data_IF_123861676449
#
_entry.id   IF_123861676449
#
_cell.length_a   1.000
_cell.length_b   1.000
_cell.length_c   1.000
_cell.angle_alpha   90.00
_cell.angle_beta   90.00
_cell.angle_gamma   90.00
#
_symmetry.space_group_name_H-M   'P 1'
#
loop_
_entity.id
_entity.type
_entity.pdbx_description
1 polymer ?
#
# COMPACT_ATOMS: atom_id res chain seq x y z
N UNK A 1 6.40 -3.61 -0.66
CA UNK A 1 5.35 -3.27 -1.98
C UNK A 1 5.33 -2.13 -2.23
N UNK A 2 5.03 -1.12 -1.47
CA UNK A 2 4.80 0.23 -1.54
C UNK A 2 6.18 0.86 -2.59
N UNK A 3 7.41 0.33 -2.03
CA UNK A 3 8.55 0.66 -2.49
C UNK A 3 9.33 0.24 -3.98
N UNK A 4 8.51 -0.52 -4.26
CA UNK A 4 8.92 -1.72 -5.18
C UNK A 4 9.25 -0.95 -6.47
N UNK A 5 8.65 0.10 -7.17
CA UNK A 5 8.78 1.07 -8.36
C UNK A 5 10.01 1.94 -7.69
N UNK A 6 10.57 2.02 -6.56
CA UNK A 6 11.60 2.82 -6.14
C UNK A 6 12.91 1.62 -6.38
N UNK A 7 12.89 0.86 -5.43
CA UNK A 7 13.84 -0.20 -5.65
C UNK A 7 14.36 -0.95 -7.06
N UNK A 8 13.41 -1.14 -7.54
CA UNK A 8 13.19 -1.95 -8.72
C UNK A 8 13.18 -1.05 -9.73
N UNK A 9 13.60 0.50 -10.20
CA UNK A 9 13.07 1.09 -10.94
C UNK A 9 13.90 1.16 -12.45
N UNK A 10 14.75 0.76 -12.60
CA UNK A 10 15.44 -0.21 -14.08
C UNK A 10 14.94 -1.12 -14.87
N UNK A 11 14.20 -2.05 -14.06
CA UNK A 11 13.39 -3.28 -14.52
C UNK A 11 11.80 -2.52 -15.25
N UNK A 12 11.85 -3.41 -15.93
CA UNK A 12 10.40 -3.89 -16.80
C UNK A 12 9.18 -3.09 -16.17
N UNK A 13 8.83 -2.21 -16.50
CA UNK A 13 6.80 -1.10 -15.51
C UNK A 13 6.30 -2.56 -15.56
N UNK A 14 6.10 -3.65 -16.41
CA UNK A 14 5.02 -4.62 -16.13
C UNK A 14 5.66 -5.68 -15.80
N UNK A 15 6.49 -5.77 -15.28
CA UNK A 15 7.40 -7.12 -14.21
C UNK A 15 7.29 -6.33 -12.82
N UNK A 16 7.33 -5.07 -12.43
CA UNK A 16 7.53 -4.37 -11.53
C UNK A 16 5.98 -4.24 -10.88
N UNK A 17 5.02 -3.94 -11.80
CA UNK A 17 3.82 -3.98 -11.53
C UNK A 17 3.30 -4.99 -10.89
N UNK A 18 3.74 -6.71 -11.53
CA UNK A 18 3.62 -7.87 -11.32
C UNK A 18 3.86 -8.33 -9.96
N UNK A 19 5.10 -8.02 -9.70
CA UNK A 19 5.76 -7.89 -8.26
C UNK A 19 5.11 -7.28 -7.11
N UNK A 20 4.72 -5.83 -7.62
CA UNK A 20 3.76 -4.60 -6.71
C UNK A 20 2.68 -5.32 -6.48
N UNK A 21 1.72 -5.96 -7.31
CA UNK A 21 0.64 -6.39 -7.42
C UNK A 21 0.77 -7.82 -6.26
N UNK A 22 1.64 -8.87 -6.96
CA UNK A 22 2.08 -10.36 -5.99
C UNK A 22 2.19 -9.44 -4.08
N UNK A 23 2.80 -8.70 -4.23
CA UNK A 23 3.82 -8.89 -2.82
C UNK A 23 2.41 -7.76 -2.08
N UNK A 24 1.19 -7.44 -2.34
CA UNK A 24 0.13 -6.14 -2.08
C UNK A 24 -1.01 -7.33 -1.92
N UNK A 25 -0.98 -9.14 -2.61
CA UNK A 25 -1.66 -9.87 -2.63
C UNK A 25 -1.32 -10.57 -1.61
N UNK A 26 -0.07 -11.18 -0.60
CA UNK A 26 0.50 -11.47 -0.18
C UNK A 26 -0.06 -11.32 1.07
N UNK A 27 0.19 -9.39 1.30
CA UNK A 27 -0.15 -9.20 2.72
C UNK A 27 -1.32 -8.93 2.81
N UNK A 28 -2.26 -8.91 2.08
CA UNK A 28 -3.71 -9.12 1.76
C UNK A 28 -4.09 -10.78 2.57
N UNK A 29 -3.42 -11.63 2.25
CA UNK A 29 -3.85 -12.69 2.71
C UNK A 29 -3.03 -13.34 3.96
N UNK A 30 -1.73 -12.56 4.35
CA UNK A 30 -1.87 -12.56 5.90
C UNK A 30 -2.84 -12.04 6.94
N UNK A 31 -2.72 -10.60 6.16
CA UNK A 31 -3.89 -9.78 6.96
C UNK A 31 -4.98 -10.48 7.40
N UNK A 32 -5.67 -11.38 6.56
CA UNK A 32 -7.28 -11.86 6.16
C UNK A 32 -6.94 -13.33 7.03
N UNK A 33 -5.51 -14.13 7.22
CA UNK A 33 -5.71 -15.12 8.16
C UNK A 33 -5.71 -14.59 9.60
N UNK A 34 -5.29 -13.18 9.93
CA UNK A 34 -5.11 -12.78 11.38
C UNK A 34 -6.38 -12.31 11.62
N UNK A 35 -7.09 -11.53 10.34
CA UNK A 35 -8.65 -11.56 10.50
C UNK A 35 -9.88 -12.12 11.18
N UNK A 36 -9.25 -13.87 10.42
CA UNK A 36 -10.06 -14.93 11.06
C UNK A 36 -9.87 -15.51 12.01
N UNK A 37 -8.54 -15.44 12.52
CA UNK A 37 -7.91 -15.80 13.65
C UNK A 37 -8.48 -15.44 14.90
N UNK A 38 -8.21 -13.41 15.32
CA UNK A 38 -9.20 -13.01 16.36
C UNK A 38 -10.31 -13.08 16.45
N UNK A 39 -11.67 -13.14 15.35
CA UNK A 39 -12.82 -13.59 15.44
C UNK A 39 -13.38 -14.74 16.04
N UNK A 40 -12.39 -15.70 15.58
CA UNK A 40 -12.27 -17.63 16.37
C UNK A 40 -11.73 -17.21 17.72
N UNK A 41 -10.46 -16.77 17.91
CA UNK A 41 -10.14 -16.42 19.37
C UNK A 41 -11.96 -15.48 19.87
N UNK A 42 -12.17 -14.54 19.29
CA UNK A 42 -13.44 -14.07 20.51
C UNK A 42 -14.59 -15.07 20.51
N UNK A 43 -14.78 -15.47 19.09
CA UNK A 43 -15.99 -16.51 19.73
C UNK A 43 -15.72 -17.57 20.73
N UNK A 44 -14.49 -18.25 20.52
CA UNK A 44 -14.55 -19.13 21.53
C UNK A 44 -14.26 -18.57 23.12
N UNK A 45 -13.70 -17.30 23.02
CA UNK A 45 -13.86 -16.96 24.79
C UNK A 45 -14.79 -15.89 24.85
N UNK A 46 -15.74 -16.03 24.22
CA UNK A 46 -17.18 -15.22 24.35
C UNK A 46 -16.73 -13.62 24.67
N UNK A 47 -15.69 -13.13 23.70
CA UNK A 47 -15.75 -11.86 23.68
C UNK A 47 -16.62 -11.00 22.53
N UNK A 48 -17.11 -10.26 22.81
CA UNK A 48 -17.71 -9.24 21.66
C UNK A 48 -16.97 -8.99 20.65
N UNK A 49 -17.25 -8.99 19.42
CA UNK A 49 -16.62 -8.27 17.90
C UNK A 49 -16.91 -7.10 18.21
N UNK A 50 -15.73 -6.37 17.42
CA UNK A 50 -16.00 -5.45 16.74
C UNK A 50 -16.24 -4.21 17.71
N UNK A 51 -15.90 -3.80 18.78
CA UNK A 51 -16.41 -2.72 19.76
C UNK A 51 -15.24 -2.26 20.25
N UNK A 52 -14.01 -2.14 19.62
CA UNK A 52 -13.00 -1.20 19.91
C UNK A 52 -12.39 -0.48 18.94
N UNK A 53 -11.91 0.87 19.49
CA UNK A 53 -11.42 1.77 18.20
C UNK A 53 -10.36 0.94 17.47
N UNK A 54 -9.99 0.58 17.79
CA UNK A 54 -8.32 -0.37 17.27
C UNK A 54 -9.24 -1.27 16.18
N UNK A 55 -10.19 -2.24 16.19
CA UNK A 55 -11.16 -2.57 15.99
C UNK A 55 -11.61 -2.30 14.63
N UNK A 56 -12.49 -1.22 14.71
CA UNK A 56 -12.74 -0.56 13.36
C UNK A 56 -11.59 0.31 12.59
N UNK A 57 -10.73 1.38 13.10
CA UNK A 57 -9.76 1.53 12.26
C UNK A 57 -8.90 -0.11 11.28
N UNK A 58 -9.03 -1.07 12.10
CA UNK A 58 -8.09 -2.19 11.32
C UNK A 58 -9.09 -2.70 10.40
N UNK A 59 -10.55 -2.98 10.52
CA UNK A 59 -11.19 -3.40 9.47
C UNK A 59 -11.80 -2.90 8.60
N UNK A 60 -11.76 -1.44 8.65
CA UNK A 60 -11.76 -0.01 7.42
C UNK A 60 -10.75 -0.51 6.74
N UNK A 61 -9.06 -0.32 7.37
CA UNK A 61 -8.26 -0.21 6.79
C UNK A 61 -8.19 -1.63 5.52
N UNK A 62 -8.30 -2.74 6.52
CA UNK A 62 -8.50 -4.64 5.33
C UNK A 62 -9.29 -3.76 4.36
N UNK A 63 -10.69 -3.37 4.26
CA UNK A 63 -11.65 -3.11 3.23
C UNK A 63 -11.60 -2.63 2.30
N UNK A 64 -10.87 -1.54 2.74
CA UNK A 64 -10.20 -0.54 1.91
C UNK A 64 -9.15 -0.69 1.05
N UNK A 65 -8.23 -1.69 1.85
CA UNK A 65 -7.06 -2.26 1.04
C UNK A 65 -7.73 -2.89 -0.03
N UNK A 66 -8.39 -4.07 0.70
CA UNK A 66 -9.02 -4.99 -0.42
C UNK A 66 -9.27 -4.36 -1.79
N UNK A 67 -10.03 -3.64 -1.26
CA UNK A 67 -10.55 -2.72 -3.18
C UNK A 67 -9.73 -2.10 -3.61
N UNK A 68 -8.68 -1.87 -2.89
CA UNK A 68 -7.40 -0.42 -3.11
C UNK A 68 -6.84 -1.98 -4.21
N UNK A 69 -6.35 -3.09 -3.73
CA UNK A 69 -6.02 -4.09 -5.13
C UNK A 69 -6.58 -3.98 -5.76
N UNK A 70 -7.75 -4.87 -5.50
CA UNK A 70 -9.00 -5.02 -6.58
C UNK A 70 -8.85 -4.14 -7.81
N UNK A 71 -9.27 -2.95 -7.40
CA UNK A 71 -9.25 -1.48 -8.20
C UNK A 71 -7.59 -1.43 -9.14
N UNK A 72 -6.80 -1.34 -8.21
CA UNK A 72 -5.30 -1.49 -8.81
C UNK A 72 -5.23 -2.44 -9.56
N UNK A 73 -5.23 -3.42 -9.47
CA UNK A 73 -5.18 -4.57 -10.51
C UNK A 73 -6.22 -4.54 -11.62
N UNK A 74 -7.30 -3.74 -11.84
CA UNK A 74 -8.18 -3.62 -12.95
C UNK A 74 -7.58 -2.79 -13.75
N UNK A 75 -7.55 -1.42 -13.01
CA UNK A 75 -7.23 -0.48 -13.67
C UNK A 75 -5.43 -0.14 -14.61
N UNK A 76 -3.92 -1.00 -13.36
CA UNK A 76 -3.29 -0.96 -14.03
C UNK A 76 -1.96 -2.51 -14.78
N UNK A 77 -2.96 -3.45 -14.46
CA UNK A 77 -2.57 -4.96 -14.71
C UNK A 77 -3.11 -5.30 -15.69
N UNK A 78 -4.38 -5.06 -15.95
CA UNK A 78 -5.23 -5.63 -17.24
C UNK A 78 -5.34 -4.74 -17.98
N UNK A 79 -4.76 -4.68 -19.56
CA UNK A 79 -5.04 -3.85 -20.75
C UNK A 79 -6.42 -3.45 -20.86
N UNK A 80 -7.50 -3.78 -20.23
CA UNK A 80 -8.86 -2.94 -20.70
C UNK A 80 -9.20 -2.10 -19.78
N UNK A 81 -8.83 -1.22 -19.14
CA UNK A 81 -8.73 0.29 -18.50
C UNK A 81 -8.44 1.19 -20.13
N UNK A 82 -9.67 2.51 -20.14
CA UNK A 82 -8.86 3.33 -20.94
C UNK A 82 -7.61 4.44 -20.15
N UNK A 83 -7.32 4.63 -21.53
CA UNK A 83 -5.90 5.81 -20.88
C UNK A 83 -5.91 6.96 -20.11
N UNK A 84 -7.30 7.33 -20.30
CA UNK A 84 -8.27 8.48 -19.49
C UNK A 84 -8.52 8.10 -18.16
N UNK A 85 -9.02 6.78 -18.35
CA UNK A 85 -9.54 6.33 -16.83
C UNK A 85 -8.12 6.08 -15.95
N UNK A 86 -7.54 5.60 -16.13
CA UNK A 86 -5.92 5.29 -15.77
C UNK A 86 -5.13 6.72 -15.16
N UNK A 87 -5.47 7.49 -15.98
CA UNK A 87 -4.38 8.78 -16.17
C UNK A 87 -5.45 9.30 -14.70
N UNK A 88 -6.66 9.02 -14.21
CA UNK A 88 -7.58 9.48 -13.51
C UNK A 88 -7.25 9.05 -12.36
N UNK A 89 -7.41 7.72 -11.79
CA UNK A 89 -7.26 7.17 -10.76
C UNK A 89 -5.89 6.83 -10.60
N UNK A 90 -4.98 7.39 -11.22
CA UNK A 90 -3.39 6.82 -10.52
C UNK A 90 -3.34 8.15 -9.32
N UNK A 91 -3.65 9.22 -9.31
CA UNK A 91 -3.27 10.07 -8.04
C UNK A 91 -4.11 9.44 -6.91
N UNK A 92 -4.83 9.00 -6.66
CA UNK A 92 -5.90 8.56 -5.67
C UNK A 92 -5.50 7.03 -5.28
N UNK A 93 -4.77 6.33 -6.61
CA UNK A 93 -3.85 5.00 -6.07
C UNK A 93 -3.05 5.25 -5.34
N UNK A 94 -2.26 6.21 -5.70
CA UNK A 94 -1.21 6.72 -5.00
C UNK A 94 -1.71 7.71 -3.15
N UNK A 95 -2.33 8.24 -3.16
CA UNK A 95 -3.32 8.60 -2.23
C UNK A 95 -3.87 8.19 -0.90
N UNK A 96 -4.30 7.05 -1.60
CA UNK A 96 -4.68 5.80 -0.82
C UNK A 96 -4.18 4.84 -0.10
N UNK A 97 -3.16 4.81 -1.12
CA UNK A 97 -1.92 3.59 -0.92
C UNK A 97 -1.26 4.21 0.41
N UNK A 98 -0.77 5.28 0.26
CA UNK A 98 0.24 5.93 1.49
C UNK A 98 -0.80 6.25 2.78
N UNK A 99 -1.79 6.48 2.24
CA UNK A 99 -2.94 6.89 3.75
C UNK A 99 -3.26 5.97 4.21
N UNK A 100 -3.33 4.42 3.52
CA UNK A 100 -3.79 3.24 4.25
C UNK A 100 -2.73 2.26 4.93
N UNK A 101 -1.16 2.82 4.24
CA UNK A 101 -0.17 2.06 4.95
C UNK A 101 0.02 3.01 6.24
N UNK A 102 -0.06 4.53 6.35
CA UNK A 102 -0.44 5.12 7.95
C UNK A 102 -1.63 4.89 8.73
N UNK A 103 -2.78 4.51 7.92
CA UNK A 103 -3.86 4.02 8.66
C UNK A 103 -3.06 2.39 9.74
N UNK A 104 -2.83 1.67 8.77
CA UNK A 104 -2.10 0.31 9.32
C UNK A 104 -1.48 0.38 10.16
N UNK A 105 -0.28 1.52 10.57
CA UNK A 105 0.67 1.28 11.58
C UNK A 105 -0.14 2.03 13.02
N UNK A 106 -1.29 2.95 12.56
CA UNK A 106 -2.15 3.59 13.59
C UNK A 106 -2.91 2.36 14.27
N UNK A 107 -3.15 1.43 13.35
CA UNK A 107 -4.06 0.29 14.16
C UNK A 107 -3.28 -0.63 14.67
N UNK A 108 -1.91 -0.74 14.52
CA UNK A 108 -0.69 -1.88 15.04
C UNK A 108 -0.20 -1.39 16.48
N UNK A 109 0.00 0.52 16.17
CA UNK A 109 0.04 1.13 17.62
C UNK A 109 -1.46 1.03 18.55
N UNK A 110 -2.19 1.18 18.28
CA UNK A 110 -4.03 1.20 18.76
C UNK A 110 -3.77 -0.67 19.52
N UNK A 111 -3.85 -1.43 18.89
CA UNK A 111 -3.44 -2.83 18.91
C UNK A 111 -2.83 -3.23 19.96
N UNK A 112 -1.72 -3.32 19.70
CA UNK A 112 -0.55 -3.26 20.87
C UNK A 112 -0.63 -2.65 22.27
N UNK A 113 -1.42 -1.23 21.85
CA UNK A 113 -1.35 -0.21 23.40
C UNK A 113 -2.67 -1.20 24.16
N UNK A 114 -3.78 -1.39 23.46
CA UNK A 114 -4.99 -2.71 23.93
C UNK A 114 -4.86 -3.73 24.50
N UNK A 115 -3.88 -4.01 24.09
CA UNK A 115 -3.39 -5.90 24.35
C UNK A 115 -2.50 -5.57 25.87
N UNK A 116 -1.76 -4.26 25.78
CA UNK A 116 -0.93 -4.10 27.02
C UNK A 116 -1.80 -3.92 28.27
N UNK A 117 -2.93 -3.08 27.54
CA UNK A 117 -3.90 -2.55 28.80
C UNK A 117 -4.38 -3.99 29.38
N UNK A 118 -4.78 -4.77 28.46
CA UNK A 118 -5.89 -5.51 28.65
C UNK A 118 -5.18 -6.88 29.40
N UNK A 119 -3.93 -7.08 29.17
CA UNK A 119 -2.87 -7.92 29.88
C UNK A 119 -1.86 -7.63 30.95
N UNK A 120 -1.63 -6.39 30.94
CA UNK A 120 -0.61 -6.07 32.00
C UNK A 120 -0.83 -4.63 32.57
N UNK A 121 -2.28 -4.56 33.00
CA UNK A 121 -2.62 -2.35 33.10
C UNK A 121 -1.98 -2.84 34.78
N UNK A 122 -1.87 -3.86 35.33
CA UNK A 122 -1.74 -3.39 36.68
C UNK A 122 0.36 -3.43 37.51
N UNK A 123 0.66 -3.66 36.03
CA UNK A 123 2.06 -4.12 35.97
C UNK A 123 2.93 -3.14 34.82
N UNK A 124 2.23 -2.68 34.03
CA UNK A 124 2.43 -1.98 32.71
C UNK A 124 3.64 -1.22 33.23
N UNK A 125 2.63 0.13 33.90
CA UNK A 125 3.80 1.43 34.74
C UNK A 125 4.84 0.76 35.43
N UNK A 126 5.12 -0.55 35.61
CA UNK A 126 6.18 -0.99 36.35
C UNK A 126 7.17 -1.11 35.48
N UNK A 127 7.40 -1.15 34.37
CA UNK A 127 8.29 -1.36 33.15
C UNK A 127 8.51 -2.62 33.19
N UNK A 128 7.70 -3.88 33.17
CA UNK A 128 8.14 -5.16 32.90
C UNK A 128 8.31 -5.34 31.61
N UNK A 129 9.12 -6.65 30.89
CA UNK A 129 9.78 -6.50 30.05
C UNK A 129 8.80 -6.82 28.55
N UNK A 130 8.18 -7.59 29.32
CA UNK A 130 6.84 -7.20 28.11
C UNK A 130 6.45 -6.30 27.79
N UNK A 131 5.97 -5.26 28.23
CA UNK A 131 5.99 -3.48 28.32
C UNK A 131 6.64 -3.06 27.27
N UNK A 132 8.18 -3.34 28.15
CA UNK A 132 9.36 -2.54 27.18
C UNK A 132 9.34 -3.24 25.64
N UNK A 133 9.43 -4.24 25.27
CA UNK A 133 9.18 -4.73 24.22
C UNK A 133 8.29 -4.59 23.61
N UNK A 134 7.20 -4.43 23.68
CA UNK A 134 5.82 -3.78 23.09
C UNK A 134 6.06 -2.54 22.15
N UNK A 135 6.18 -1.40 23.76
CA UNK A 135 6.74 -0.31 23.29
C UNK A 135 8.32 -0.03 22.04
N UNK A 136 8.54 -0.35 22.38
CA UNK A 136 9.81 -0.67 21.47
C UNK A 136 9.34 -1.15 20.41
N UNK A 137 8.56 -2.02 20.06
CA UNK A 137 8.27 -2.59 18.61
C UNK A 137 7.30 -1.82 18.25
N UNK A 138 6.47 -1.09 18.53
CA UNK A 138 5.67 0.64 18.43
C UNK A 138 6.40 1.63 18.03
N UNK A 139 7.24 2.03 18.94
CA UNK A 139 8.37 2.78 17.98
C UNK A 139 9.33 2.59 16.81
N UNK A 140 9.10 0.94 16.93
CA UNK A 140 10.31 0.57 15.46
C UNK A 140 9.30 0.53 14.60
N UNK A 141 7.38 0.37 14.35
CA UNK A 141 6.85 0.51 13.41
C UNK A 141 6.78 2.06 12.91
N UNK A 142 6.76 3.04 14.03
CA UNK A 142 6.97 4.59 13.56
C UNK A 142 7.76 5.13 12.87
N UNK A 143 9.00 4.56 13.41
CA UNK A 143 10.35 4.71 12.38
C UNK A 143 10.29 3.97 11.30
N UNK A 144 10.01 2.83 11.22
CA UNK A 144 9.89 2.05 9.85
C UNK A 144 8.85 2.94 8.55
N UNK A 145 7.58 3.29 9.29
CA UNK A 145 6.70 4.30 8.53
C UNK A 145 7.27 5.51 7.95
N UNK A 146 8.10 6.28 8.92
CA UNK A 146 8.93 7.28 8.51
C UNK A 146 10.25 7.26 7.50
N UNK A 147 10.89 6.06 7.94
CA UNK A 147 11.70 5.44 6.58
C UNK A 147 11.18 5.77 5.41
N UNK A 148 9.69 4.71 5.31
CA UNK A 148 9.13 4.55 4.22
C UNK A 148 8.23 5.66 3.70
N UNK A 149 8.27 6.63 4.57
CA UNK A 149 7.35 7.91 3.89
C UNK A 149 8.38 8.81 3.00
N UNK A 150 9.51 9.01 4.04
CA UNK A 150 10.79 9.52 3.45
C UNK A 150 11.19 8.69 2.07
N UNK A 151 11.37 7.70 1.97
CA UNK A 151 10.84 6.77 1.06
C UNK A 151 10.21 7.22 0.01
N UNK A 152 9.14 7.67 -0.32
CA UNK A 152 8.38 7.83 -1.20
C UNK A 152 8.09 9.50 -1.77
N UNK A 153 8.76 9.94 -0.90
CA UNK A 153 8.69 11.87 -1.27
C UNK A 153 10.09 11.90 -1.77
N UNK A 154 10.71 11.27 -1.89
CA UNK A 154 11.65 10.96 -3.33
C UNK A 154 11.88 11.43 -4.87
N UNK A 155 11.55 12.38 -5.42
CA UNK A 155 11.55 12.53 -6.97
C UNK A 155 12.48 11.69 -7.93
N UNK A 156 13.95 12.07 -6.92
CA UNK A 156 14.97 11.79 -7.70
C UNK A 156 14.56 9.95 -7.62
N UNK A 157 14.05 9.06 -6.89
CA UNK A 157 14.07 7.85 -6.81
C UNK A 157 12.57 7.15 -7.68
N UNK A 158 11.97 8.04 -8.36
CA UNK A 158 10.99 7.92 -8.63
C UNK A 158 11.13 6.83 -10.24
N UNK A 159 10.75 6.13 -10.46
CA UNK A 159 11.34 5.04 -12.31
C UNK A 159 10.96 6.06 -12.90
N UNK A 160 12.05 5.96 -13.76
CA UNK A 160 11.81 6.52 -15.10
C UNK A 160 11.55 6.14 -15.73
N UNK A 161 11.16 6.84 -17.22
CA UNK A 161 10.68 6.16 -17.99
C UNK A 161 11.90 5.13 -18.82
N UNK A 162 11.54 4.18 -19.06
CA UNK A 162 12.97 3.47 -19.84
C UNK A 162 12.50 3.59 -21.58
N UNK A 163 13.91 3.45 -21.71
CA UNK A 163 14.11 3.75 -23.60
C UNK A 163 13.35 3.26 -24.51
N UNK A 164 12.85 2.08 -23.97
CA UNK A 164 11.65 1.55 -24.85
C UNK A 164 10.22 2.18 -24.83
N UNK A 165 9.98 2.23 -23.41
CA UNK A 165 8.62 3.64 -23.37
C UNK A 165 8.87 4.77 -23.84
N UNK A 166 9.57 5.21 -24.39
CA UNK A 166 9.83 6.76 -24.65
C UNK A 166 10.11 6.39 -26.50
N UNK A 167 10.55 5.51 -26.83
CA UNK A 167 10.39 5.03 -28.53
C UNK A 167 8.91 5.07 -28.75
N UNK A 168 8.09 4.08 -28.20
CA UNK A 168 6.97 3.89 -28.04
C UNK A 168 6.02 5.09 -27.94
N UNK A 169 6.07 5.88 -27.14
CA UNK A 169 5.36 6.95 -26.73
C UNK A 169 5.47 8.16 -28.31
N UNK A 170 6.73 8.06 -28.54
CA UNK A 170 7.21 8.80 -30.09
C UNK A 170 6.55 8.50 -31.01
N UNK A 171 6.47 7.22 -31.13
CA UNK A 171 6.04 6.73 -32.64
C UNK A 171 4.25 6.56 -32.35
N UNK A 172 3.69 6.36 -31.17
CA UNK A 172 2.27 6.61 -31.09
C UNK A 172 1.91 8.42 -31.20
N UNK A 173 2.69 9.12 -30.83
CA UNK A 173 2.54 10.66 -31.35
C UNK A 173 2.48 11.04 -32.60
N UNK A 174 3.64 10.54 -33.57
CA UNK A 174 3.83 10.38 -34.75
C UNK A 174 2.29 10.26 -35.77
N UNK A 175 2.06 8.94 -35.51
CA UNK A 175 0.92 7.89 -35.88
C UNK A 175 -0.84 8.82 -35.48
N UNK A 176 -0.45 9.52 -34.07
CA UNK A 176 -1.74 10.45 -33.96
C UNK A 176 -1.83 11.77 -34.33
N UNK A 177 -0.92 11.97 -34.02
CA UNK A 177 -0.75 13.99 -34.70
C UNK A 177 -0.14 13.53 -36.00
N UNK A 178 0.04 12.87 -36.86
CA UNK A 178 -0.25 13.25 -38.67
C UNK A 178 0.81 14.39 -38.69
N UNK A 179 2.35 13.48 -39.36
CA UNK A 179 3.02 14.50 -40.41
C UNK A 179 2.47 14.75 -41.60
N UNK A 180 1.32 15.49 -41.47
CA UNK A 180 0.91 15.83 -42.64
C UNK A 180 1.92 16.51 -43.62
N UNK A 181 2.80 15.99 -45.05
CA UNK A 181 3.64 16.27 -45.55
C UNK A 181 3.60 18.09 -45.78
N UNK A 182 3.86 19.06 -45.44
CA UNK A 182 3.64 20.35 -45.03
C UNK A 182 4.55 20.37 -46.93
N UNK A 183 3.64 21.36 -47.39
CA UNK A 183 3.26 21.14 -48.94
C UNK A 183 4.80 21.97 -49.04
N UNK A 184 5.83 20.89 -49.76
CA UNK A 184 6.87 21.73 -50.34
C UNK A 184 6.62 21.99 -51.81
N UNK A 185 5.80 22.37 -52.38
CA UNK A 185 5.57 23.64 -53.81
C UNK A 185 6.58 24.52 -53.55
N UNK A 186 8.08 24.26 -54.42
CA UNK A 186 8.90 24.89 -54.97
C UNK A 186 9.33 23.90 -55.57
#
# INVERSE_FOLDING_TARGET
ALLVYRVFRHEAKRSTKALHALLHGLALLIALVGIIAVFESHRTKGIPDMYSLHSWCGMATFVLYLLQWFLGCGFFLFPSASFSLRGWYKPQHIFFGIALFILSIASCLLGITEMLLFKISDSYSHFVPEGILANTLGVLLVAFGLVVGYVLTREEWKRPPLAEELALSMDFKTLTEGESPDGGSQ
#
